data_IF_202647887286
#
_entry.id   IF_202647887286
#
_cell.length_a   1.000
_cell.length_b   1.000
_cell.length_c   1.000
_cell.angle_alpha   90.00
_cell.angle_beta   90.00
_cell.angle_gamma   90.00
#
_symmetry.space_group_name_H-M   'P 1'
#
loop_
_entity.id
_entity.type
_entity.pdbx_description
1 polymer ?
#
# COMPACT_ATOMS: atom_id res chain seq x y z
N UNK A 1 6.26 -1.97 -11.38
CA UNK A 1 7.06 -2.64 -12.57
C UNK A 1 6.23 -3.48 -13.76
N UNK A 2 6.97 -2.85 -15.31
CA UNK A 2 5.53 -3.19 -16.12
C UNK A 2 5.72 -4.61 -16.52
N UNK A 3 5.27 -5.25 -17.63
CA UNK A 3 5.14 -6.38 -17.76
C UNK A 3 6.63 -6.87 -18.81
N UNK A 4 6.69 -5.80 -19.27
CA UNK A 4 8.05 -6.39 -20.36
C UNK A 4 9.52 -6.22 -19.71
N UNK A 5 9.56 -4.57 -18.61
CA UNK A 5 10.66 -4.46 -17.15
C UNK A 5 10.90 -6.55 -16.60
N UNK A 6 9.69 -6.66 -16.38
CA UNK A 6 9.56 -8.13 -16.03
C UNK A 6 9.82 -9.04 -16.57
N UNK A 7 9.30 -9.41 -17.80
CA UNK A 7 9.96 -10.62 -18.95
C UNK A 7 11.89 -10.31 -19.06
N UNK A 8 12.11 -8.86 -19.19
CA UNK A 8 13.62 -8.45 -20.01
C UNK A 8 14.71 -9.01 -18.55
N UNK A 9 13.96 -8.71 -17.13
CA UNK A 9 14.77 -9.03 -15.70
C UNK A 9 14.65 -10.44 -14.66
N UNK A 10 13.68 -11.37 -15.45
CA UNK A 10 12.54 -12.54 -14.92
C UNK A 10 14.34 -13.54 -14.20
N UNK A 11 15.29 -13.55 -14.74
CA UNK A 11 16.11 -13.95 -13.96
C UNK A 11 17.00 -13.29 -13.00
N UNK A 12 17.00 -12.25 -12.81
CA UNK A 12 17.65 -11.37 -11.75
C UNK A 12 16.87 -11.00 -10.63
N UNK A 13 14.95 -10.86 -10.95
CA UNK A 13 14.20 -11.03 -10.11
C UNK A 13 13.95 -12.37 -9.53
N UNK A 14 13.67 -13.83 -9.96
CA UNK A 14 13.75 -14.89 -9.42
C UNK A 14 15.66 -15.08 -7.97
N UNK A 15 16.43 -14.36 -8.63
CA UNK A 15 17.47 -14.23 -7.44
C UNK A 15 17.32 -13.55 -6.46
N UNK A 16 16.40 -13.08 -6.30
CA UNK A 16 16.15 -11.96 -4.72
C UNK A 16 15.14 -12.54 -4.45
N UNK A 17 15.08 -12.02 -2.89
CA UNK A 17 14.51 -12.61 -1.94
C UNK A 17 12.59 -12.48 -1.97
N UNK A 18 12.10 -12.51 -3.25
CA UNK A 18 10.74 -12.09 -3.28
C UNK A 18 10.27 -13.23 -3.77
N UNK A 19 8.78 -13.36 -3.17
CA UNK A 19 7.81 -14.77 -3.96
C UNK A 19 6.95 -13.53 -4.88
N UNK A 20 6.71 -11.97 -5.06
CA UNK A 20 5.69 -11.52 -6.21
C UNK A 20 6.84 -10.12 -6.80
N UNK A 21 5.70 -9.63 -7.38
CA UNK A 21 5.90 -8.08 -7.56
C UNK A 21 4.36 -7.63 -7.96
N UNK A 22 4.51 -6.09 -7.56
CA UNK A 22 3.41 -5.49 -7.99
C UNK A 22 3.86 -4.75 -9.54
N UNK A 23 3.02 -4.92 -10.13
CA UNK A 23 2.90 -4.71 -11.75
C UNK A 23 2.33 -4.29 -12.24
N UNK A 24 1.95 -2.74 -13.06
CA UNK A 24 1.35 -2.06 -13.72
C UNK A 24 1.71 -2.15 -15.56
N UNK A 25 0.45 -1.66 -15.64
CA UNK A 25 0.52 -1.55 -16.96
C UNK A 25 0.86 -0.91 -17.89
N UNK A 26 1.65 -0.67 -19.17
CA UNK A 26 2.30 0.44 -19.60
C UNK A 26 2.50 1.69 -20.36
N UNK A 27 0.56 1.53 -20.70
CA UNK A 27 0.53 2.68 -21.30
C UNK A 27 -0.13 3.89 -20.03
N UNK A 28 0.27 5.01 -20.75
CA UNK A 28 -0.08 6.65 -19.72
C UNK A 28 -1.67 6.79 -19.21
N UNK A 29 -1.46 6.80 -18.08
CA UNK A 29 -2.54 7.00 -17.09
C UNK A 29 -3.34 5.63 -17.25
N UNK A 30 -2.89 4.78 -17.26
CA UNK A 30 -3.54 3.72 -17.51
C UNK A 30 -3.46 2.40 -15.89
N UNK A 31 -3.02 3.50 -14.40
CA UNK A 31 -3.25 2.75 -13.49
C UNK A 31 -4.35 3.45 -12.77
N UNK A 32 -4.83 4.84 -13.63
CA UNK A 32 -5.90 5.31 -12.41
C UNK A 32 -7.12 4.68 -12.25
N UNK A 33 -7.78 4.56 -11.53
CA UNK A 33 -8.94 4.30 -11.49
C UNK A 33 -10.53 5.35 -11.97
N UNK A 34 -10.04 6.36 -11.41
CA UNK A 34 -11.20 7.23 -11.25
C UNK A 34 -10.66 7.98 -12.23
N UNK A 35 -12.03 7.74 -13.13
CA UNK A 35 -11.27 8.75 -14.85
C UNK A 35 -12.57 9.23 -15.34
N UNK A 36 -12.92 10.36 -16.13
CA UNK A 36 -14.07 11.41 -16.27
C UNK A 36 -14.41 10.26 -17.48
N UNK A 37 -13.41 9.58 -17.77
CA UNK A 37 -13.75 8.63 -19.29
C UNK A 37 -13.29 7.10 -18.54
N UNK A 38 -13.80 6.18 -19.27
CA UNK A 38 -13.09 4.72 -19.29
C UNK A 38 -12.04 4.47 -20.07
N UNK A 39 -11.28 3.67 -19.80
CA UNK A 39 -10.67 3.24 -21.07
C UNK A 39 -11.36 2.76 -22.19
N UNK A 40 -11.39 3.04 -23.52
CA UNK A 40 -12.19 2.75 -24.78
C UNK A 40 -12.34 1.25 -24.82
N UNK A 41 -11.16 0.30 -24.76
CA UNK A 41 -11.37 -0.93 -25.05
C UNK A 41 -10.47 -1.98 -23.77
N UNK A 42 -11.26 -2.85 -23.48
CA UNK A 42 -10.34 -3.62 -23.05
C UNK A 42 -8.89 -4.26 -23.97
N UNK A 43 -8.96 -4.04 -25.32
CA UNK A 43 -7.95 -4.62 -26.04
C UNK A 43 -6.72 -3.62 -25.38
N UNK A 44 -6.81 -2.71 -24.58
CA UNK A 44 -5.52 -1.96 -24.59
C UNK A 44 -4.59 -2.93 -23.45
N UNK A 45 -5.36 -3.53 -22.77
CA UNK A 45 -5.13 -4.64 -21.42
C UNK A 45 -4.28 -5.69 -22.24
N UNK A 46 -4.84 -6.14 -23.38
CA UNK A 46 -4.56 -7.51 -24.12
C UNK A 46 -3.06 -7.56 -24.36
N UNK A 47 -2.03 -6.45 -24.37
CA UNK A 47 -0.70 -6.56 -24.75
C UNK A 47 0.08 -6.84 -23.55
N UNK A 48 -0.17 -6.36 -22.44
CA UNK A 48 0.36 -6.28 -21.22
C UNK A 48 0.17 -7.21 -20.72
N UNK A 49 -0.95 -7.94 -20.71
CA UNK A 49 -1.37 -9.50 -20.35
C UNK A 49 -0.75 -10.30 -20.96
N UNK A 50 -0.65 -10.23 -22.21
CA UNK A 50 0.06 -11.87 -22.92
C UNK A 50 1.43 -11.61 -22.38
N UNK A 51 2.23 -10.16 -22.43
CA UNK A 51 3.53 -10.55 -21.95
C UNK A 51 3.92 -10.80 -20.82
N UNK A 52 2.85 -10.34 -19.70
CA UNK A 52 2.97 -10.88 -18.26
C UNK A 52 2.74 -12.95 -18.40
N UNK A 53 2.00 -13.24 -19.09
CA UNK A 53 1.43 -14.58 -19.23
C UNK A 53 2.46 -15.38 -19.84
N UNK A 54 3.67 -15.08 -20.66
CA UNK A 54 5.13 -14.86 -21.22
C UNK A 54 5.32 -15.35 -20.20
N UNK A 55 5.79 -14.59 -19.09
CA UNK A 55 6.84 -15.12 -18.03
C UNK A 55 6.61 -16.11 -17.24
N UNK A 56 7.78 -17.08 -17.04
CA UNK A 56 7.05 -18.14 -16.07
C UNK A 56 8.45 -17.85 -14.87
N UNK A 57 7.40 -18.17 -13.92
CA UNK A 57 8.59 -17.99 -12.62
C UNK A 57 7.89 -19.12 -11.71
N UNK A 58 8.79 -19.77 -11.31
CA UNK A 58 7.90 -21.17 -10.09
C UNK A 58 8.33 -20.05 -8.93
N UNK A 59 8.97 -19.44 -8.50
CA UNK A 59 9.29 -18.19 -7.27
C UNK A 59 8.31 -16.84 -7.16
N UNK A 60 8.01 -16.48 -8.27
CA UNK A 60 7.22 -14.81 -8.21
C UNK A 60 5.72 -15.39 -8.45
N UNK A 61 4.86 -15.63 -7.72
CA UNK A 61 3.66 -16.65 -7.64
C UNK A 61 2.80 -15.48 -7.08
N UNK A 62 3.06 -14.41 -6.16
CA UNK A 62 2.10 -13.82 -5.12
C UNK A 62 2.26 -12.33 -5.93
N UNK A 63 1.95 -12.51 -7.34
CA UNK A 63 1.82 -10.92 -7.77
C UNK A 63 0.30 -10.33 -7.64
N UNK A 64 0.55 -8.75 -7.87
CA UNK A 64 -0.32 -7.99 -7.58
C UNK A 64 -0.32 -6.99 -8.86
N UNK A 65 -1.98 -6.74 -9.30
CA UNK A 65 -1.56 -5.47 -10.10
C UNK A 65 -1.85 -3.88 -9.52
N UNK A 66 -1.08 -3.08 -9.70
CA UNK A 66 -1.01 -1.71 -8.96
C UNK A 66 -1.76 -1.02 -9.82
N UNK A 67 -2.54 -0.08 -8.98
CA UNK A 67 -3.99 0.85 -9.50
C UNK A 67 -3.74 1.80 -8.65
N UNK A 68 -3.80 3.02 -8.87
CA UNK A 68 -4.16 4.48 -7.95
C UNK A 68 -5.36 4.57 -7.89
N UNK A 69 -5.61 5.74 -6.74
CA UNK A 69 -6.73 6.80 -7.08
C UNK A 69 -6.09 8.04 -7.94
N UNK A 70 -5.36 8.55 -8.22
CA UNK A 70 -5.33 9.74 -8.88
C UNK A 70 -6.58 10.29 -10.00
N UNK A 71 -7.37 11.68 -9.33
CA UNK A 71 -8.51 12.16 -10.00
C UNK A 71 -8.23 12.70 -11.44
N UNK A 72 -9.33 12.50 -12.09
CA UNK A 72 -9.14 13.62 -13.34
C UNK A 72 -9.97 14.85 -12.72
N UNK A 73 -9.20 15.86 -12.79
CA UNK A 73 -9.40 17.17 -11.74
C UNK A 73 -10.85 17.83 -12.06
N UNK A 74 -12.12 17.23 -12.83
CA UNK A 74 -13.15 17.72 -12.45
C UNK A 74 -14.19 16.59 -12.77
N UNK A 75 -13.44 15.46 -12.13
CA UNK A 75 -14.29 14.26 -11.55
C UNK A 75 -15.17 14.13 -10.24
N UNK A 76 -15.98 13.72 -9.97
CA UNK A 76 -16.70 14.14 -8.66
C UNK A 76 -17.48 13.03 -8.46
N UNK A 77 -17.70 12.56 -6.92
CA UNK A 77 -18.35 11.31 -6.94
C UNK A 77 -20.05 11.58 -6.79
N UNK A 78 -20.38 12.53 -6.47
CA UNK A 78 -21.76 12.46 -7.24
C UNK A 78 -22.15 12.48 -9.09
N UNK A 79 -20.87 13.07 -9.44
CA UNK A 79 -21.12 12.30 -10.71
C UNK A 79 -21.75 11.05 -11.48
N UNK A 80 -22.77 10.51 -11.68
CA UNK A 80 -23.01 9.26 -11.83
C UNK A 80 -22.20 8.81 -13.05
N UNK A 81 -22.09 9.72 -14.49
CA UNK A 81 -21.30 9.06 -15.56
C UNK A 81 -19.98 9.32 -15.49
N UNK A 82 -19.04 10.11 -14.28
CA UNK A 82 -18.42 9.93 -13.91
C UNK A 82 -17.84 8.49 -13.68
N UNK A 83 -18.97 8.18 -12.13
CA UNK A 83 -18.45 6.98 -11.97
C UNK A 83 -19.06 5.58 -12.62
N UNK A 84 -20.00 5.71 -13.73
CA UNK A 84 -19.83 4.82 -14.73
C UNK A 84 -18.52 4.58 -15.45
N UNK A 85 -17.94 5.33 -15.64
CA UNK A 85 -16.52 5.34 -16.37
C UNK A 85 -15.72 4.65 -15.35
N UNK A 86 -15.28 4.95 -14.01
CA UNK A 86 -14.73 4.30 -12.96
C UNK A 86 -15.43 3.06 -12.44
N UNK A 87 -16.49 2.72 -13.17
CA UNK A 87 -17.13 0.98 -13.18
C UNK A 87 -16.45 0.73 -14.03
N UNK A 88 -16.35 0.73 -15.09
CA UNK A 88 -15.64 -0.05 -16.38
C UNK A 88 -14.32 -0.28 -16.05
N UNK A 89 -13.69 0.62 -15.21
CA UNK A 89 -12.10 1.01 -15.04
C UNK A 89 -11.73 -0.39 -13.89
N UNK A 90 -12.50 -0.53 -12.94
CA UNK A 90 -12.63 -1.63 -11.90
C UNK A 90 -12.96 -2.97 -12.82
N UNK A 91 -13.68 -3.01 -13.17
CA UNK A 91 -14.23 -4.35 -14.30
C UNK A 91 -12.83 -4.54 -14.57
N UNK A 92 -12.28 -3.54 -15.67
CA UNK A 92 -11.13 -4.28 -16.65
C UNK A 92 -9.91 -4.62 -15.55
N UNK A 93 -9.39 -3.56 -14.65
CA UNK A 93 -8.26 -3.96 -13.64
C UNK A 93 -8.64 -6.01 -12.82
N UNK A 94 -9.86 -5.98 -12.45
CA UNK A 94 -10.01 -6.98 -11.62
C UNK A 94 -9.88 -8.16 -12.78
N UNK A 95 -10.63 -7.78 -14.03
CA UNK A 95 -10.10 -9.37 -14.96
C UNK A 95 -9.10 -8.94 -15.52
N UNK A 96 -7.81 -8.09 -15.73
CA UNK A 96 -7.05 -8.51 -15.89
C UNK A 96 -5.65 -9.16 -14.92
N UNK A 97 -6.27 -8.59 -13.99
CA UNK A 97 -5.34 -9.52 -13.01
C UNK A 97 -5.84 -11.12 -12.47
N UNK A 98 -6.87 -11.44 -12.96
CA UNK A 98 -7.32 -12.71 -12.90
C UNK A 98 -6.96 -13.12 -14.30
N UNK A 99 -6.99 -12.55 -15.19
CA UNK A 99 -6.04 -13.69 -16.37
C UNK A 99 -4.45 -13.64 -16.23
N UNK A 100 -3.95 -12.55 -15.65
CA UNK A 100 -2.74 -12.95 -14.98
C UNK A 100 -2.23 -13.64 -14.28
N UNK A 101 -3.42 -14.29 -13.51
CA UNK A 101 -3.00 -15.00 -12.48
C UNK A 101 -2.46 -14.25 -10.86
N UNK A 102 -2.50 -13.19 -11.04
CA UNK A 102 -2.20 -12.31 -10.08
C UNK A 102 -3.37 -12.66 -8.65
N UNK A 103 -2.81 -12.50 -7.38
CA UNK A 103 -3.72 -13.01 -6.61
C UNK A 103 -4.63 -11.96 -6.56
N UNK A 104 -4.45 -10.71 -6.95
CA UNK A 104 -5.50 -9.64 -6.93
C UNK A 104 -5.09 -8.02 -6.98
N UNK A 105 -4.98 -6.80 -6.68
CA UNK A 105 -4.94 -5.89 -6.85
C UNK A 105 -4.36 -5.00 -5.74
N UNK A 106 -3.27 -4.33 -5.64
CA UNK A 106 -2.75 -3.52 -4.73
C UNK A 106 -3.37 -1.84 -5.12
N UNK A 107 -3.86 -1.95 -4.20
CA UNK A 107 -4.76 0.19 -4.56
C UNK A 107 -3.54 0.79 -3.52
N UNK A 108 -3.56 2.14 -4.17
CA UNK A 108 -2.74 3.00 -3.68
C UNK A 108 -3.91 4.29 -3.95
N UNK A 109 -4.17 4.49 -2.24
CA UNK A 109 -4.93 5.73 -2.24
C UNK A 109 -4.58 7.40 -2.30
N UNK A 110 -2.93 7.26 -2.12
CA UNK A 110 -2.53 8.45 -2.07
C UNK A 110 -2.97 9.22 -3.99
N UNK A 111 -3.05 10.47 -3.77
CA UNK A 111 -2.89 11.81 -4.68
C UNK A 111 -2.35 12.65 -4.47
N UNK A 112 -1.54 12.30 -5.90
CA UNK A 112 -0.84 13.82 -6.63
C UNK A 112 -1.55 14.87 -6.99
N UNK A 113 -2.50 15.33 -6.66
CA UNK A 113 -3.09 16.08 -7.44
C UNK A 113 -4.74 16.56 -6.28
N UNK A 114 -5.25 17.05 -7.09
CA UNK A 114 -7.00 16.57 -5.93
C UNK A 114 -7.05 15.64 -4.97
N UNK A 115 -7.52 15.68 -4.26
CA UNK A 115 -7.87 14.71 -3.12
C UNK A 115 -8.74 14.42 -2.96
N UNK A 116 -9.00 13.07 -4.05
CA UNK A 116 -10.13 12.54 -3.44
C UNK A 116 -10.76 12.16 -2.40
N UNK A 117 -9.98 12.14 -0.83
CA UNK A 117 -10.99 11.67 -0.03
C UNK A 117 -10.75 12.75 1.01
N UNK A 118 -10.04 13.81 1.03
CA UNK A 118 -10.16 15.27 1.50
C UNK A 118 -11.54 16.38 0.97
N UNK A 119 -12.66 16.25 2.14
CA UNK A 119 -13.83 17.26 2.05
C UNK A 119 -13.56 18.31 1.62
N UNK A 120 -12.88 19.75 1.61
CA UNK A 120 -12.68 20.66 1.31
C UNK A 120 -12.34 20.72 -0.20
N UNK A 121 -11.50 19.92 -0.44
CA UNK A 121 -11.22 19.42 -2.22
C UNK A 121 -12.57 19.03 -2.72
N UNK A 122 -13.18 18.87 -2.52
CA UNK A 122 -14.29 17.96 -3.33
C UNK A 122 -15.28 19.50 -4.01
N UNK A 123 -15.93 19.24 -5.66
CA UNK A 123 -16.37 20.59 -6.42
C UNK A 123 -17.84 20.55 -5.59
N UNK A 124 -18.73 19.72 -4.64
CA UNK A 124 -19.54 20.35 -4.23
C UNK A 124 -19.88 20.28 -3.23
N UNK A 125 -19.09 21.13 -2.25
CA UNK A 125 -19.50 21.63 -1.01
C UNK A 125 -19.80 22.48 -0.46
N UNK A 126 -20.34 23.26 -1.79
CA UNK A 126 -21.04 24.59 -1.31
C UNK A 126 -22.79 23.91 -1.43
N UNK A 127 -22.89 23.32 -1.66
CA UNK A 127 -24.38 22.35 -1.76
C UNK A 127 -24.40 21.08 -1.32
N UNK A 128 -23.13 20.32 -0.68
CA UNK A 128 -23.34 19.10 -0.25
C UNK A 128 -22.62 19.23 1.15
N UNK A 129 -22.72 18.48 1.92
CA UNK A 129 -22.19 18.36 3.34
C UNK A 129 -21.41 17.08 3.29
N UNK A 130 -20.46 17.28 4.29
CA UNK A 130 -19.45 16.01 4.74
C UNK A 130 -20.24 14.54 5.01
N UNK A 131 -21.03 14.52 5.22
CA UNK A 131 -22.34 13.59 6.15
C UNK A 131 -22.79 12.87 4.27
N UNK A 132 -23.60 13.82 3.75
CA UNK A 132 -23.99 13.34 2.54
C UNK A 132 -22.63 13.23 1.44
N UNK A 133 -21.50 13.35 1.66
CA UNK A 133 -20.19 12.75 0.86
C UNK A 133 -19.58 11.39 1.65
N UNK A 134 -19.72 11.35 2.75
CA UNK A 134 -19.58 10.26 3.33
C UNK A 134 -20.59 9.15 2.77
N UNK A 135 -22.10 9.29 3.00
CA UNK A 135 -22.81 8.45 2.68
C UNK A 135 -22.67 7.78 0.81
N UNK A 136 -22.15 9.12 0.01
CA UNK A 136 -22.33 8.73 -1.40
C UNK A 136 -20.87 7.74 -1.50
N UNK A 137 -20.03 7.87 -0.56
CA UNK A 137 -18.64 7.06 -0.62
C UNK A 137 -19.09 5.70 0.10
N UNK A 138 -19.93 5.86 0.82
CA UNK A 138 -20.01 4.35 1.12
C UNK A 138 -20.96 3.35 0.11
N UNK A 139 -21.40 4.36 -0.43
CA UNK A 139 -22.42 3.74 -2.16
C UNK A 139 -21.24 3.22 -3.07
N UNK A 140 -20.95 4.05 -3.14
CA UNK A 140 -19.63 4.16 -4.12
C UNK A 140 -18.24 2.83 -3.72
N UNK A 141 -18.04 2.94 -2.57
CA UNK A 141 -17.07 1.84 -1.79
C UNK A 141 -17.74 0.36 -2.01
N UNK A 142 -19.42 0.03 -1.78
CA UNK A 142 -19.69 -0.98 -1.95
C UNK A 142 -19.94 -1.68 -3.35
N UNK A 143 -20.27 -0.82 -4.58
CA UNK A 143 -19.92 -0.44 -5.72
C UNK A 143 -18.71 -1.24 -5.93
N UNK A 144 -17.76 -0.69 -5.78
CA UNK A 144 -16.29 -1.02 -5.83
C UNK A 144 -15.80 -2.49 -6.19
N UNK A 145 -16.32 -2.56 -4.78
CA UNK A 145 -15.87 -4.13 -4.16
C UNK A 145 -16.89 -5.08 -5.46
N UNK A 146 -18.63 -4.98 -5.32
CA UNK A 146 -19.24 -5.67 -5.89
C UNK A 146 -18.58 -5.86 -7.54
N UNK A 147 -18.19 -4.79 -8.01
CA UNK A 147 -17.76 -5.39 -9.19
C UNK A 147 -16.37 -5.99 -9.54
N UNK A 148 -15.48 -5.91 -8.70
CA UNK A 148 -14.43 -6.49 -8.55
C UNK A 148 -14.27 -8.38 -8.63
N UNK A 149 -15.31 -8.06 -7.46
CA UNK A 149 -15.77 -9.58 -6.98
C UNK A 149 -16.59 -10.29 -8.33
N UNK A 150 -17.21 -9.20 -8.89
CA UNK A 150 -18.27 -10.31 -9.99
C UNK A 150 -17.22 -10.54 -11.37
N UNK A 151 -15.73 -9.91 -11.29
CA UNK A 151 -15.32 -10.31 -12.60
C UNK A 151 -13.99 -11.25 -12.10
N UNK A 152 -13.32 -11.37 -10.80
CA UNK A 152 -12.49 -11.75 -10.12
C UNK A 152 -13.13 -12.49 -8.55
N UNK A 153 -14.05 -13.31 -8.63
CA UNK A 153 -14.42 -13.89 -7.34
C UNK A 153 -13.33 -14.32 -6.80
N UNK A 154 -13.18 -13.83 -5.25
CA UNK A 154 -12.34 -14.60 -3.97
C UNK A 154 -10.87 -13.46 -4.26
N UNK A 155 -11.12 -12.41 -4.99
CA UNK A 155 -10.00 -11.21 -5.20
C UNK A 155 -9.53 -10.90 -3.98
N UNK A 156 -8.04 -10.46 -3.58
CA UNK A 156 -7.34 -10.33 -2.78
C UNK A 156 -6.66 -8.73 -2.73
N UNK A 157 -7.67 -8.09 -2.20
CA UNK A 157 -7.11 -6.35 -2.23
C UNK A 157 -5.98 -5.84 -1.08
N UNK A 158 -4.73 -5.40 -1.51
CA UNK A 158 -3.88 -4.89 -0.92
C UNK A 158 -4.58 -3.26 -0.58
N UNK A 159 -4.76 -2.63 0.25
CA UNK A 159 -4.12 -1.14 -0.19
C UNK A 159 -3.22 -0.75 1.01
N UNK A 160 -2.33 0.20 0.69
CA UNK A 160 -1.01 0.60 1.03
C UNK A 160 -1.48 1.22 2.32
N UNK A 161 -2.58 1.53 2.59
CA UNK A 161 -3.05 2.08 3.97
C UNK A 161 -4.32 1.86 3.68
N UNK A 162 -5.23 1.50 4.84
CA UNK A 162 -6.48 1.67 5.04
C UNK A 162 -7.16 2.26 5.97
N UNK A 163 -7.28 1.96 7.05
CA UNK A 163 -7.23 3.40 8.27
C UNK A 163 -5.84 3.34 8.77
N UNK A 164 -4.92 3.05 8.66
CA UNK A 164 -3.39 3.49 9.24
C UNK A 164 -3.69 4.83 9.22
N UNK A 165 -4.02 5.18 7.40
CA UNK A 165 -3.96 6.96 7.60
C UNK A 165 -4.42 7.90 8.49
N UNK A 166 -5.38 7.70 8.78
CA UNK A 166 -6.25 8.03 10.39
C UNK A 166 -5.92 7.29 11.25
N UNK A 167 -5.05 6.70 11.79
CA UNK A 167 -4.85 5.89 13.12
C UNK A 167 -4.59 7.39 14.02
N UNK A 168 -2.87 7.95 13.22
CA UNK A 168 -2.63 8.91 14.38
C UNK A 168 -3.46 10.03 14.94
N UNK A 169 -4.40 10.49 13.87
CA UNK A 169 -5.49 11.19 14.29
C UNK A 169 -6.14 10.59 15.48
N UNK A 170 -6.63 9.65 15.91
CA UNK A 170 -7.42 9.28 17.07
C UNK A 170 -6.53 9.24 18.22
N UNK A 171 -5.10 9.65 17.98
CA UNK A 171 -4.02 9.89 19.31
C UNK A 171 -3.84 11.28 19.37
N UNK A 172 -4.54 12.07 18.59
CA UNK A 172 -3.65 13.52 18.78
C UNK A 172 -5.25 14.09 19.52
N UNK A 173 -4.47 14.39 21.01
CA UNK A 173 -5.13 15.10 22.05
C UNK A 173 -6.24 16.15 21.43
N UNK A 174 -6.06 16.87 20.39
CA UNK A 174 -6.55 17.95 19.92
C UNK A 174 -7.66 17.17 18.86
N UNK A 175 -7.56 16.01 18.71
CA UNK A 175 -8.71 15.63 17.80
C UNK A 175 -10.44 16.12 17.81
N UNK A 176 -11.11 16.35 17.03
CA UNK A 176 -12.18 16.82 17.20
C UNK A 176 -12.86 16.57 15.61
N UNK A 177 -14.14 17.11 15.48
CA UNK A 177 -14.88 16.59 13.91
C UNK A 177 -14.01 17.44 13.01
N UNK A 178 -14.01 18.96 13.67
CA UNK A 178 -12.98 19.89 12.64
C UNK A 178 -11.91 19.51 11.97
N UNK A 179 -10.67 18.91 12.49
CA UNK A 179 -9.92 18.25 12.24
C UNK A 179 -10.33 16.99 11.07
N UNK A 180 -11.35 16.43 11.39
CA UNK A 180 -11.20 15.24 10.66
C UNK A 180 -12.38 16.06 9.26
N UNK A 181 -12.75 16.92 8.95
CA UNK A 181 -13.47 17.59 7.87
C UNK A 181 -12.09 18.17 7.25
N UNK A 182 -10.95 18.81 7.75
CA UNK A 182 -9.61 19.30 6.98
C UNK A 182 -8.79 18.39 6.73
N UNK A 183 -9.30 16.93 7.01
CA UNK A 183 -8.37 15.80 6.71
C UNK A 183 -7.73 14.96 5.40
N UNK A 184 -6.57 15.43 4.84
CA UNK A 184 -6.56 14.63 3.56
C UNK A 184 -7.34 13.60 3.56
N UNK A 185 -7.00 12.38 4.23
CA UNK A 185 -7.96 11.42 4.57
C UNK A 185 -9.42 10.90 4.99
N UNK A 186 -10.36 12.54 5.22
CA UNK A 186 -11.33 12.05 6.12
C UNK A 186 -12.48 11.61 5.57
N UNK A 187 -12.55 11.43 4.48
CA UNK A 187 -14.06 10.83 3.76
C UNK A 187 -13.40 9.15 3.29
N UNK A 188 -12.14 9.17 3.63
CA UNK A 188 -11.74 7.79 2.62
C UNK A 188 -12.14 6.54 4.11
N UNK A 189 -12.23 6.72 4.99
CA UNK A 189 -13.03 5.78 6.48
C UNK A 189 -14.50 5.42 5.93
N UNK A 190 -15.22 6.21 5.43
CA UNK A 190 -16.82 5.63 4.73
C UNK A 190 -16.45 4.77 3.00
N UNK A 191 -15.40 5.20 2.33
CA UNK A 191 -15.34 4.51 1.18
C UNK A 191 -14.70 3.03 1.71
N UNK A 192 -14.27 2.94 2.65
CA UNK A 192 -13.48 1.64 3.04
C UNK A 192 -14.60 0.93 3.79
N UNK A 193 -15.79 1.27 4.71
CA UNK A 193 -17.05 1.08 5.19
C UNK A 193 -18.05 0.65 3.95
N UNK A 194 -18.32 1.12 3.65
CA UNK A 194 -18.84 0.70 1.72
C UNK A 194 -18.20 -0.31 1.56
N UNK A 195 -17.03 -0.67 1.27
CA UNK A 195 -16.67 -2.05 0.66
C UNK A 195 -16.56 -2.89 1.49
N UNK A 196 -16.85 -3.14 3.24
CA UNK A 196 -16.76 -4.07 4.32
C UNK A 196 -18.09 -4.08 4.31
N UNK A 197 -19.02 -3.61 4.05
CA UNK A 197 -20.73 -4.03 4.08
C UNK A 197 -20.95 -4.83 2.76
N UNK A 198 -20.22 -4.74 1.64
CA UNK A 198 -20.84 -5.36 0.33
C UNK A 198 -19.76 -6.48 -0.02
N UNK A 199 -18.56 -6.70 0.60
CA UNK A 199 -17.20 -7.54 0.32
C UNK A 199 -18.20 -8.99 1.04
N UNK A 200 -17.89 -10.13 -0.02
CA UNK A 200 -18.14 -12.01 0.28
C UNK A 200 -16.84 -11.81 1.32
N UNK A 201 -17.36 -13.23 1.51
CA UNK A 201 -16.64 -13.66 2.97
C UNK A 201 -15.19 -14.62 1.65
N UNK A 202 -15.28 -14.52 0.67
CA UNK A 202 -14.24 -14.92 -0.21
C UNK A 202 -12.77 -14.00 -0.12
N UNK A 203 -13.12 -12.91 -0.72
CA UNK A 203 -12.66 -11.50 -0.76
C UNK A 203 -11.64 -11.30 0.29
N UNK A 204 -10.47 -11.25 -0.34
CA UNK A 204 -9.45 -10.55 1.18
C UNK A 204 -9.08 -9.22 1.18
N UNK A 205 -9.46 -8.50 2.65
CA UNK A 205 -9.06 -6.73 2.54
C UNK A 205 -7.69 -7.13 3.83
N UNK A 206 -6.45 -6.44 2.85
CA UNK A 206 -5.36 -6.28 3.37
C UNK A 206 -5.00 -4.70 3.57
N UNK A 207 -4.57 -4.56 4.97
CA UNK A 207 -4.27 -2.86 5.20
C UNK A 207 -2.97 -3.41 5.20
N UNK A 208 -2.23 -2.95 4.58
CA UNK A 208 -0.70 -2.34 3.92
C UNK A 208 0.23 -1.61 5.11
N UNK A 209 0.08 -1.02 6.03
CA UNK A 209 0.16 -0.07 6.78
C UNK A 209 1.46 0.70 6.56
N UNK A 210 1.29 1.06 5.07
CA UNK A 210 3.06 2.11 4.97
C UNK A 210 3.29 2.83 5.82
N UNK A 211 2.80 4.06 6.83
CA UNK A 211 3.41 3.94 8.01
C UNK A 211 4.26 3.13 8.90
N UNK A 212 4.20 1.89 8.48
CA UNK A 212 5.44 1.18 9.36
C UNK A 212 6.67 1.27 8.15
N UNK A 213 7.38 2.08 7.24
CA UNK A 213 8.70 2.54 6.64
C UNK A 213 9.15 3.16 7.58
N UNK A 214 8.72 3.66 8.68
CA UNK A 214 9.07 4.80 9.96
C UNK A 214 9.47 3.88 11.04
N UNK A 215 9.24 3.12 11.01
CA UNK A 215 8.77 1.90 12.63
C UNK A 215 10.55 1.64 12.47
N UNK A 216 11.14 1.97 14.09
CA UNK A 216 12.75 1.69 13.90
C UNK A 216 12.58 0.80 15.21
N UNK A 217 11.82 -0.06 16.15
CA UNK A 217 11.99 -0.99 17.03
C UNK A 217 10.82 -1.89 17.04
N UNK A 218 11.05 -3.03 17.82
CA UNK A 218 10.29 -4.33 17.68
C UNK A 218 8.59 -4.02 18.68
N UNK A 219 8.90 -2.84 19.21
CA UNK A 219 7.42 -2.25 20.05
C UNK A 219 6.49 -1.99 18.94
N UNK A 220 7.52 -1.03 18.00
CA UNK A 220 6.68 -0.16 16.70
C UNK A 220 5.33 -0.92 16.38
N UNK A 221 6.10 -2.25 15.46
CA UNK A 221 5.95 -2.90 15.05
C UNK A 221 4.91 -3.85 15.74
N UNK A 222 4.75 -4.38 17.10
CA UNK A 222 4.13 -5.43 17.67
C UNK A 222 2.83 -4.29 18.58
N UNK A 223 3.03 -3.01 18.55
CA UNK A 223 2.04 -2.39 19.04
C UNK A 223 0.93 -1.97 18.03
N UNK A 224 1.56 -1.31 16.73
CA UNK A 224 1.00 -0.95 15.82
C UNK A 224 0.30 -2.11 14.97
N UNK A 225 0.38 -3.23 14.52
CA UNK A 225 -0.23 -4.30 14.43
C UNK A 225 -1.26 -5.02 15.24
N UNK A 226 -1.22 -4.42 16.79
CA UNK A 226 -2.35 -5.05 17.61
C UNK A 226 -3.72 -3.91 17.15
N UNK A 227 -2.88 -2.98 17.51
CA UNK A 227 -3.94 -1.23 17.52
C UNK A 227 -4.65 -1.38 16.08
N UNK A 228 -3.84 -1.34 14.82
CA UNK A 228 -4.96 -1.10 13.69
C UNK A 228 -5.36 -2.20 13.77
N UNK A 229 -5.67 -3.19 14.62
CA UNK A 229 -6.87 -4.20 14.26
C UNK A 229 -8.21 -3.81 14.97
N UNK A 230 -7.98 -2.78 16.26
CA UNK A 230 -8.88 -2.46 17.11
C UNK A 230 -9.57 -1.33 16.99
N UNK A 231 -8.18 -0.24 16.86
CA UNK A 231 -8.66 1.33 17.33
C UNK A 231 -9.18 2.04 15.78
N UNK A 232 -8.81 1.55 14.84
CA UNK A 232 -9.58 2.71 13.43
C UNK A 232 -11.32 2.15 13.25
N UNK A 233 -11.37 1.03 13.69
CA UNK A 233 -12.90 0.80 13.87
C UNK A 233 -13.93 1.49 14.07
N UNK A 234 -13.50 2.79 15.12
CA UNK A 234 -14.11 3.89 15.37
C UNK A 234 -14.35 4.42 14.11
N UNK A 235 -14.15 4.46 13.13
CA UNK A 235 -14.11 5.43 11.88
C UNK A 235 -15.21 4.87 11.25
N UNK A 236 -15.58 3.27 11.83
CA UNK A 236 -16.49 2.71 10.51
C UNK A 236 -18.05 2.59 11.60
N UNK A 237 -18.90 2.38 10.36
CA UNK A 237 -20.11 2.18 11.10
C UNK A 237 -20.27 0.42 11.90
N UNK A 238 -20.95 0.85 13.04
CA UNK A 238 -20.68 -0.47 14.09
C UNK A 238 -21.04 -1.38 13.14
N UNK A 239 -22.15 -1.80 12.53
CA UNK A 239 -21.87 -3.33 11.65
C UNK A 239 -21.13 -3.81 10.83
N UNK A 240 -20.04 -2.72 10.69
CA UNK A 240 -18.82 -3.21 9.77
C UNK A 240 -17.44 -3.45 11.10
N UNK A 241 -17.60 -3.07 12.32
CA UNK A 241 -16.09 -2.88 13.13
C UNK A 241 -15.64 -4.45 13.09
N UNK A 242 -16.91 -5.48 13.52
CA UNK A 242 -16.39 -6.81 14.06
C UNK A 242 -16.17 -7.53 12.48
N UNK A 243 -16.35 -7.01 11.17
CA UNK A 243 -16.06 -7.17 9.98
C UNK A 243 -14.68 -7.06 10.37
N UNK A 244 -14.12 -5.67 9.85
CA UNK A 244 -12.66 -5.36 9.84
C UNK A 244 -11.98 -5.94 10.64
N UNK A 245 -12.34 -6.19 12.33
CA UNK A 245 -11.40 -6.66 13.05
C UNK A 245 -11.30 -8.06 12.67
N UNK A 246 -11.89 -8.74 12.02
CA UNK A 246 -11.95 -10.33 12.12
C UNK A 246 -11.61 -10.94 10.57
N UNK A 247 -11.57 -9.66 9.42
CA UNK A 247 -11.48 -10.10 8.21
C UNK A 247 -10.54 -9.56 7.46
N UNK A 248 -10.01 -8.48 8.31
CA UNK A 248 -8.90 -7.30 7.59
C UNK A 248 -7.98 -8.25 7.93
N UNK A 249 -6.61 -8.70 6.88
CA UNK A 249 -5.29 -9.00 7.35
C UNK A 249 -4.53 -7.69 7.18
N UNK A 250 -3.58 -7.78 8.09
CA UNK A 250 -2.07 -6.66 8.37
C UNK A 250 -0.68 -6.97 7.93
N UNK A 251 -1.14 -6.29 6.60
CA UNK A 251 0.75 -6.49 6.30
C UNK A 251 1.45 -5.54 6.63
N UNK A 252 2.81 -5.19 6.37
CA UNK A 252 3.44 -4.25 6.63
C UNK A 252 4.89 -4.09 5.45
N UNK A 253 5.04 -2.27 5.57
CA UNK A 253 5.74 -2.15 4.65
C UNK A 253 7.22 -1.98 5.06
N UNK A 254 7.92 -2.08 3.73
CA UNK A 254 9.82 -1.93 4.05
C UNK A 254 9.99 -1.13 3.65
N UNK A 255 10.75 0.29 3.63
CA UNK A 255 11.34 1.25 2.68
C UNK A 255 12.78 0.96 2.91
N UNK A 256 13.18 0.69 1.89
CA UNK A 256 14.88 -0.07 1.82
C UNK A 256 15.82 1.01 1.91
N UNK A 257 15.39 2.36 0.86
CA UNK A 257 15.77 3.33 0.49
C UNK A 257 15.89 4.19 1.81
N UNK A 258 14.96 4.02 2.44
CA UNK A 258 15.79 4.97 3.62
C UNK A 258 16.45 4.02 5.46
N UNK A 259 16.29 2.85 5.02
CA UNK A 259 16.82 2.34 5.98
C UNK A 259 18.36 1.81 5.75
N UNK A 260 18.93 2.12 4.03
CA UNK A 260 20.34 2.23 3.59
C UNK A 260 20.72 3.35 3.28
N UNK A 261 20.08 4.57 4.00
CA UNK A 261 20.56 5.73 3.40
C UNK A 261 20.65 6.17 2.32
N UNK A 262 19.95 5.85 1.28
CA UNK A 262 20.16 6.24 0.02
C UNK A 262 19.75 7.77 -0.80
N UNK A 263 18.90 8.34 0.38
CA UNK A 263 18.72 9.87 0.36
C UNK A 263 19.90 10.73 0.48
N UNK A 264 20.05 11.63 -0.98
CA UNK A 264 21.36 12.59 -0.51
C UNK A 264 21.59 13.76 0.61
N UNK A 265 21.96 14.13 1.23
CA UNK A 265 22.02 15.41 1.95
C UNK A 265 21.73 16.77 1.51
N UNK A 266 20.60 16.88 1.70
CA UNK A 266 20.35 18.59 1.09
C UNK A 266 18.75 18.20 0.14
N UNK A 267 18.34 16.92 0.14
CA UNK A 267 16.80 16.77 -0.13
C UNK A 267 16.45 16.93 0.79
N UNK A 268 15.08 18.31 0.33
CA UNK A 268 14.33 18.86 1.19
C UNK A 268 13.00 18.35 1.50
N UNK A 269 12.75 17.40 0.83
CA UNK A 269 11.46 16.77 0.74
C UNK A 269 10.71 15.75 2.12
N UNK A 270 9.66 14.96 2.23
CA UNK A 270 9.38 14.25 3.32
C UNK A 270 10.72 13.28 3.56
N UNK A 271 11.60 13.40 3.08
CA UNK A 271 12.65 12.42 3.22
C UNK A 271 14.22 12.85 3.75
N UNK A 272 14.14 14.22 4.36
CA UNK A 272 15.25 14.95 4.66
C UNK A 272 15.97 13.97 5.61
N UNK A 273 16.83 14.53 6.04
CA UNK A 273 17.77 13.45 6.57
C UNK A 273 17.21 12.83 7.53
N UNK A 274 17.81 11.72 8.11
CA UNK A 274 16.88 10.78 8.91
C UNK A 274 17.53 9.76 9.89
N UNK A 275 17.51 9.15 10.97
CA UNK A 275 18.17 8.76 11.98
C UNK A 275 19.24 7.69 11.31
N UNK A 276 18.48 6.93 9.97
CA UNK A 276 19.66 5.88 9.01
C UNK A 276 20.83 6.61 8.94
N UNK A 277 20.70 8.20 8.42
CA UNK A 277 22.06 8.72 8.17
C UNK A 277 23.06 9.05 8.94
N UNK A 278 22.59 9.13 10.17
CA UNK A 278 23.74 8.61 11.51
C UNK A 278 24.43 7.23 11.98
N UNK A 279 23.45 6.25 11.57
CA UNK A 279 24.28 4.74 11.49
C UNK A 279 25.70 4.39 10.66
N UNK A 280 26.28 3.53 11.26
CA UNK A 280 27.49 3.12 10.24
C UNK A 280 26.60 2.25 9.15
N UNK A 281 27.31 1.84 8.02
CA UNK A 281 27.22 1.41 7.02
C UNK A 281 26.57 0.21 6.79
N UNK A 282 27.27 -0.71 8.64
CA UNK A 282 26.86 -2.01 8.69
C UNK A 282 25.65 -2.03 9.51
N UNK A 283 25.24 -0.89 10.26
CA UNK A 283 24.34 -0.80 11.11
C UNK A 283 23.07 -0.69 9.94
N UNK A 284 23.36 -0.15 9.10
CA UNK A 284 22.10 0.18 7.85
C UNK A 284 21.56 -0.91 7.68
N UNK A 285 22.71 -1.52 6.89
CA UNK A 285 21.71 -3.35 6.63
C UNK A 285 21.28 -4.24 7.47
N UNK A 286 22.04 -4.18 8.81
CA UNK A 286 21.07 -4.71 10.42
C UNK A 286 19.80 -3.71 10.43
N UNK A 287 19.71 -2.69 10.62
CA UNK A 287 18.10 -2.22 10.50
C UNK A 287 17.47 -2.45 9.33
N UNK A 288 18.04 -2.93 8.01
CA UNK A 288 17.07 -3.12 7.06
C UNK A 288 16.64 -4.72 7.44
N UNK A 289 17.71 -5.58 7.70
CA UNK A 289 17.38 -6.95 8.57
C UNK A 289 16.25 -6.82 10.23
N UNK A 290 16.91 -5.88 10.70
CA UNK A 290 15.93 -5.86 12.36
C UNK A 290 13.79 -5.57 11.37
N UNK A 291 14.00 -4.53 10.74
CA UNK A 291 12.64 -4.48 9.68
C UNK A 291 12.00 -4.87 9.25
N UNK A 292 12.36 -5.81 8.33
CA UNK A 292 12.41 -6.94 7.46
C UNK A 292 11.90 -7.93 8.13
N UNK A 293 12.85 -8.20 10.15
CA UNK A 293 12.23 -9.69 10.22
C UNK A 293 10.79 -9.11 11.28
N UNK A 294 10.57 -8.34 11.84
CA UNK A 294 9.73 -7.80 12.39
C UNK A 294 8.13 -7.13 11.68
N UNK A 295 8.58 -6.83 10.62
CA UNK A 295 7.07 -6.87 9.70
C UNK A 295 6.81 -8.33 9.15
N UNK A 296 7.74 -9.40 8.93
CA UNK A 296 7.42 -10.74 8.94
C UNK A 296 6.93 -11.33 10.06
N UNK A 297 7.26 -11.20 11.30
CA UNK A 297 6.75 -10.92 12.69
C UNK A 297 5.35 -11.21 12.46
N UNK A 298 4.78 -9.98 12.36
CA UNK A 298 3.68 -9.16 12.89
C UNK A 298 2.69 -8.69 11.96
N UNK A 299 3.09 -9.20 10.37
CA UNK A 299 2.29 -9.67 9.16
C UNK A 299 1.50 -11.00 9.38
N UNK A 300 0.30 -10.19 8.72
CA UNK A 300 -0.65 -11.87 8.51
C UNK A 300 -0.17 -12.52 7.13
N UNK A 301 0.01 -12.27 6.45
CA UNK A 301 0.29 -12.88 5.39
C UNK A 301 1.40 -11.99 4.17
N UNK A 302 1.27 -10.95 4.09
CA UNK A 302 2.08 -10.21 3.43
C UNK A 302 3.30 -9.18 3.72
N UNK A 303 4.84 -8.96 3.43
CA UNK A 303 5.42 -7.72 3.98
C UNK A 303 5.79 -6.98 2.11
N UNK A 304 5.68 -6.39 2.09
CA UNK A 304 6.12 -5.37 0.51
C UNK A 304 6.65 -4.27 1.21
N UNK A 305 7.63 -4.34 -0.20
CA UNK A 305 9.16 -3.31 0.01
C UNK A 305 8.45 -2.11 -1.18
N UNK A 306 8.38 -0.97 -0.91
CA UNK A 306 8.93 0.27 -2.24
C UNK A 306 10.23 0.69 -2.09
N UNK A 307 10.59 0.81 -2.83
CA UNK A 307 11.95 1.56 -3.66
C UNK A 307 11.46 2.75 -4.29
N UNK A 308 12.60 3.31 -4.54
CA UNK A 308 12.74 4.64 -5.73
C UNK A 308 14.45 4.89 -6.20
N UNK A 309 14.98 4.22 -5.42
CA UNK A 309 16.51 4.50 -5.48
C UNK A 309 17.30 2.99 -5.85
N UNK A 310 16.96 1.81 -5.02
CA UNK A 310 16.98 0.64 -5.33
C UNK A 310 16.67 -0.29 -6.99
N UNK A 311 17.02 -0.81 -7.45
CA UNK A 311 17.25 -1.26 -8.79
C UNK A 311 17.36 -2.36 -8.62
N UNK A 312 16.34 -3.39 -7.90
CA UNK A 312 16.78 -5.12 -7.86
C UNK A 312 16.87 -5.67 -9.09
N UNK A 313 16.85 -4.98 -10.29
CA UNK A 313 17.30 -5.50 -11.49
C UNK A 313 18.74 -5.72 -11.93
N UNK A 314 19.71 -4.37 -11.30
CA UNK A 314 20.83 -3.85 -11.51
C UNK A 314 21.27 -5.06 -10.88
N UNK A 315 22.49 -5.86 -11.26
CA UNK A 315 23.83 -6.33 -9.82
C UNK A 315 24.89 -5.58 -9.83
N UNK A 316 24.69 -5.36 -8.50
CA UNK A 316 26.16 -4.46 -7.07
C UNK A 316 26.07 -5.16 -6.07
N UNK A 317 27.17 -4.72 -5.48
CA UNK A 317 27.62 -4.70 -3.93
C UNK A 317 26.15 -4.75 -2.88
N UNK A 318 26.09 -3.22 -2.96
CA UNK A 318 25.12 -2.84 -1.82
C UNK A 318 23.75 -3.83 -1.78
N UNK A 319 23.31 -3.84 -3.18
CA UNK A 319 22.28 -4.84 -3.47
C UNK A 319 22.33 -6.04 -2.99
N UNK A 320 23.77 -6.55 -3.41
CA UNK A 320 23.93 -8.20 -2.55
C UNK A 320 23.72 -7.95 -1.02
N UNK A 321 24.29 -7.17 -0.44
CA UNK A 321 24.15 -6.84 1.16
C UNK A 321 22.61 -6.59 1.47
N UNK A 322 21.93 -5.43 0.44
CA UNK A 322 20.52 -5.63 1.24
C UNK A 322 19.39 -7.14 1.16
N UNK A 323 19.84 -7.70 -0.37
CA UNK A 323 19.31 -8.92 -0.25
C UNK A 323 19.94 -10.05 0.82
N UNK A 324 20.91 -9.90 1.35
CA UNK A 324 21.66 -10.62 2.20
C UNK A 324 21.19 -10.41 3.63
N UNK A 325 20.47 -9.20 4.09
CA UNK A 325 19.57 -8.60 5.22
C UNK A 325 18.36 -9.59 5.07
N UNK A 326 17.93 -8.87 3.97
CA UNK A 326 15.86 -9.37 3.79
C UNK A 326 15.98 -11.29 3.80
N UNK A 327 17.13 -11.65 3.05
CA UNK A 327 17.06 -13.56 3.43
C UNK A 327 17.40 -13.99 4.69
N UNK A 328 18.44 -13.39 5.42
CA UNK A 328 18.56 -13.46 6.76
C UNK A 328 17.56 -13.16 7.40
N UNK A 329 16.94 -12.16 7.27
CA UNK A 329 15.12 -11.79 8.50
C UNK A 329 14.33 -13.46 7.73
N UNK A 330 14.10 -13.42 6.64
CA UNK A 330 13.66 -14.21 6.50
C UNK A 330 13.75 -15.83 7.03
N UNK A 331 15.27 -16.36 6.53
CA UNK A 331 15.36 -17.63 7.24
C UNK A 331 15.23 -17.83 8.86
N UNK A 332 15.82 -17.15 9.46
CA UNK A 332 15.24 -16.63 10.91
C UNK A 332 13.64 -16.47 11.30
N UNK A 333 12.69 -16.36 10.46
CA UNK A 333 11.32 -16.02 10.90
C UNK A 333 10.89 -17.56 10.22
N UNK A 334 11.09 -18.19 9.84
CA UNK A 334 11.07 -19.64 8.82
C UNK A 334 11.61 -21.18 9.94
N UNK A 335 12.66 -20.40 10.36
CA UNK A 335 13.38 -21.56 11.36
C UNK A 335 13.17 -21.22 13.02
N UNK A 336 12.08 -19.69 12.96
CA UNK A 336 12.08 -19.59 14.30
C UNK A 336 12.90 -19.56 15.50
N UNK A 337 13.74 -18.78 14.76
CA UNK A 337 15.03 -18.20 15.18
C UNK A 337 15.07 -16.61 16.02
N UNK A 338 15.54 -15.95 16.74
CA UNK A 338 15.67 -14.98 17.14
C UNK A 338 16.69 -13.91 16.36
N UNK A 339 16.21 -12.21 16.36
CA UNK A 339 17.02 -11.97 15.45
C UNK A 339 18.24 -11.91 15.72
N UNK A 340 18.44 -12.14 16.80
CA UNK A 340 20.26 -12.44 17.02
C UNK A 340 20.95 -10.92 17.55
N UNK A 341 20.27 -10.01 17.29
CA UNK A 341 20.95 -8.72 18.07
C UNK A 341 20.27 -7.56 18.00
N UNK A 342 20.23 -6.66 18.87
CA UNK A 342 19.60 -5.30 18.91
C UNK A 342 20.22 -4.31 18.61
N UNK A 343 19.52 -3.08 18.24
CA UNK A 343 20.44 -1.71 17.51
C UNK A 343 19.85 -0.78 18.43
N UNK A 344 18.58 -0.89 19.64
CA UNK A 344 18.49 0.13 20.51
C UNK A 344 19.83 1.62 20.78
N UNK A 345 20.74 0.57 21.32
CA UNK A 345 22.08 2.10 21.63
C UNK A 345 22.47 2.54 20.26
N UNK A 346 22.60 2.01 19.09
CA UNK A 346 22.74 2.85 17.95
C UNK A 346 22.00 3.73 17.77
N UNK A 347 20.71 3.09 17.28
CA UNK A 347 19.28 3.95 17.08
C UNK A 347 19.02 5.30 17.93
N UNK A 348 19.64 5.08 19.58
CA UNK A 348 19.17 6.34 20.66
C UNK A 348 20.86 7.81 20.37
N UNK A 349 21.90 6.80 20.11
CA UNK A 349 22.87 7.88 19.54
C UNK A 349 22.73 8.18 18.04
N UNK A 350 22.23 7.41 17.02
CA UNK A 350 21.87 8.53 15.61
C UNK A 350 20.55 9.27 16.23
N UNK A 351 19.64 9.34 16.83
CA UNK A 351 18.95 10.06 17.07
C UNK A 351 18.73 11.53 17.96
N UNK A 352 20.04 11.33 18.84
CA UNK A 352 20.50 12.07 19.16
C UNK A 352 21.42 13.53 18.31
N UNK A 353 21.94 12.38 17.26
CA UNK A 353 22.46 13.29 16.50
C UNK A 353 22.14 13.97 15.29
N UNK A 354 21.13 12.89 14.85
CA UNK A 354 19.74 13.90 13.91
C UNK A 354 19.08 15.13 14.25
N UNK A 355 19.03 14.70 15.69
CA UNK A 355 17.84 16.14 16.41
C UNK A 355 16.63 15.91 15.82
N UNK A 356 16.00 14.53 15.13
CA UNK A 356 14.78 14.18 14.45
C UNK A 356 13.98 14.14 15.66
N UNK A 357 12.43 14.49 15.55
CA UNK A 357 11.33 14.14 16.28
C UNK A 357 11.13 12.87 16.88
#
# INVERSE_FOLDING_TARGET
MTPAKLKENITQLEARPFQGVMWKLSFPGSNSVFRKTSFPEYAEFNADIAIFNSVHSAKLTDNFLKIDCALDPEWDWFDDQDWAATEVNIRYFARAAKQTNSKGIIFDPESYGRLPWKYPDQLLTDSKSFTEYQEKLRERGSRFIAIAEEEFPGIQLIFLFLLSANYDDLHDEQWNLQNILEDQYGLYPAFIDGILSAKTSKSILTEGNEPSYYYESKTAFFKNSTALRKEPVYFLQEANRSIYEKQVKIAHAVYPDLLVDLFKPGDTGWYGVRVPHFLSPEDRHRLLEHNTYYALQNADEYVWFWEEYIDWTTPGPDRDKNDKAIISAYNKIVKQEPLGFDLTGQLDEARKKCNCP
#
